data_IF_193719531545
#
_entry.id   IF_193719531545
#
_cell.length_a   1.000
_cell.length_b   1.000
_cell.length_c   1.000
_cell.angle_alpha   90.00
_cell.angle_beta   90.00
_cell.angle_gamma   90.00
#
_symmetry.space_group_name_H-M   'P 1'
#
loop_
_entity.id
_entity.type
_entity.pdbx_description
1 polymer ?
#
# COMPACT_ATOMS: atom_id res chain seq x y z
N UNK A 1 -9.31 0.47 2.62
CA UNK A 1 -8.73 0.74 3.88
C UNK A 1 -7.71 1.68 3.68
N UNK A 2 -7.20 2.85 4.44
CA UNK A 2 -5.51 3.23 4.26
C UNK A 2 -4.61 2.76 5.00
N UNK A 3 -3.28 2.77 4.41
CA UNK A 3 -2.24 2.03 5.59
C UNK A 3 -1.34 2.70 5.40
N UNK A 4 -0.69 2.61 6.47
CA UNK A 4 1.02 3.58 6.51
C UNK A 4 1.73 2.33 7.36
N UNK A 5 2.61 2.12 6.28
CA UNK A 5 3.98 1.23 6.41
C UNK A 5 5.43 2.16 6.45
N UNK A 6 6.37 1.69 7.54
CA UNK A 6 7.96 1.84 7.40
C UNK A 6 7.66 1.66 5.99
N UNK A 7 9.34 2.41 5.43
CA UNK A 7 9.99 1.90 4.10
C UNK A 7 11.15 0.79 4.62
N UNK A 8 10.43 -0.15 5.18
CA UNK A 8 11.32 -1.14 5.40
C UNK A 8 11.21 -2.54 4.24
N UNK A 9 12.48 -2.75 3.82
CA UNK A 9 12.22 -4.44 2.89
C UNK A 9 11.89 -4.25 1.50
N UNK A 10 10.77 -5.37 1.42
CA UNK A 10 9.79 -5.07 0.00
C UNK A 10 8.45 -4.21 0.00
N UNK A 11 8.05 -3.78 1.43
CA UNK A 11 6.72 -2.68 1.64
C UNK A 11 6.70 -1.64 0.31
N UNK A 12 7.89 -1.40 -0.47
CA UNK A 12 8.00 -0.09 -1.32
C UNK A 12 7.61 -1.24 -2.86
N UNK A 13 7.62 -2.29 -2.41
CA UNK A 13 7.46 -3.23 -3.67
C UNK A 13 5.82 -3.04 -3.86
N UNK A 14 5.23 -3.29 -2.78
CA UNK A 14 3.79 -3.02 -3.03
C UNK A 14 3.27 -1.78 -3.03
N UNK A 15 3.74 -1.10 -1.64
CA UNK A 15 3.26 0.45 -1.56
C UNK A 15 3.65 1.31 -1.96
N UNK A 16 2.93 2.06 -3.73
CA UNK A 16 3.72 3.08 -3.77
C UNK A 16 2.82 4.30 -3.11
N UNK A 17 4.10 5.32 -2.17
CA UNK A 17 3.77 6.74 -1.60
C UNK A 17 2.75 7.59 -2.06
N UNK A 18 1.66 7.97 -1.17
CA UNK A 18 1.05 9.00 -1.88
C UNK A 18 0.11 8.14 -2.38
N UNK A 19 -0.11 7.27 -2.90
CA UNK A 19 -0.83 6.65 -3.78
C UNK A 19 -1.62 5.92 -3.47
N UNK A 20 -1.53 4.78 -2.66
CA UNK A 20 -1.80 3.49 -2.24
C UNK A 20 -2.00 3.39 -0.46
N UNK A 21 -0.83 3.72 -0.31
CA UNK A 21 -0.50 4.07 1.32
C UNK A 21 0.36 5.01 1.37
N UNK A 22 1.12 5.33 2.85
CA UNK A 22 1.97 6.32 3.32
C UNK A 22 3.33 5.44 3.08
N UNK A 23 4.22 5.92 3.44
CA UNK A 23 5.57 5.14 3.99
C UNK A 23 6.16 6.19 4.71
N UNK A 24 6.94 6.00 5.43
CA UNK A 24 7.75 6.15 7.09
C UNK A 24 8.77 5.95 6.76
N UNK A 25 9.76 6.64 7.60
CA UNK A 25 11.13 5.75 7.57
C UNK A 25 10.96 5.11 8.52
N UNK A 26 12.08 4.06 9.10
CA UNK A 26 12.14 3.66 10.55
C UNK A 26 12.35 3.73 11.31
N UNK A 27 12.20 3.43 12.46
CA UNK A 27 12.51 4.34 13.87
C UNK A 27 12.49 5.63 14.11
N UNK A 28 11.12 6.07 13.16
CA UNK A 28 11.04 7.63 13.44
C UNK A 28 9.30 7.68 13.65
N UNK A 29 9.45 7.45 14.70
CA UNK A 29 7.76 7.62 15.72
C UNK A 29 7.04 9.26 15.13
N UNK A 30 7.59 10.06 14.68
CA UNK A 30 7.70 11.56 14.46
C UNK A 30 6.99 11.44 13.54
N UNK A 31 7.58 10.90 12.17
CA UNK A 31 7.01 11.02 10.80
C UNK A 31 5.62 9.42 10.94
N UNK A 32 5.49 8.72 11.95
CA UNK A 32 4.53 7.72 11.70
C UNK A 32 2.90 8.49 12.40
N UNK A 33 3.68 9.57 13.56
CA UNK A 33 2.23 10.55 13.80
C UNK A 33 2.02 11.45 12.68
N UNK A 34 2.82 12.18 12.33
CA UNK A 34 2.56 12.86 11.15
C UNK A 34 1.29 12.30 10.28
N UNK A 35 2.00 11.27 9.67
CA UNK A 35 1.04 10.53 8.60
C UNK A 35 -0.25 10.08 9.34
N UNK A 36 -0.08 9.47 10.25
CA UNK A 36 -1.59 9.38 10.84
C UNK A 36 -2.39 10.77 10.99
N UNK A 37 -1.66 11.69 11.36
CA UNK A 37 -2.07 13.39 11.29
C UNK A 37 -2.78 13.66 10.34
N UNK A 38 -2.32 13.11 8.94
CA UNK A 38 -2.59 13.69 7.46
C UNK A 38 -3.78 12.93 7.07
N UNK A 39 -3.89 11.68 7.45
CA UNK A 39 -5.30 10.91 7.39
C UNK A 39 -6.49 11.46 8.28
N UNK A 40 -5.97 12.02 9.44
CA UNK A 40 -6.86 12.45 10.62
C UNK A 40 -8.13 13.56 10.07
N UNK A 41 -6.87 14.68 9.51
CA UNK A 41 -7.29 16.04 8.93
C UNK A 41 -7.99 15.67 7.58
N UNK A 42 -7.02 14.80 6.95
CA UNK A 42 -8.20 14.86 5.51
C UNK A 42 -8.82 13.70 5.08
N UNK A 43 -9.64 13.69 4.86
CA UNK A 43 -10.67 12.89 4.90
C UNK A 43 -10.95 11.95 3.25
N UNK A 44 -11.04 13.69 2.47
CA UNK A 44 -10.98 12.95 1.21
C UNK A 44 -9.87 12.19 0.47
N UNK A 45 -8.60 12.84 0.85
CA UNK A 45 -7.19 12.27 0.74
C UNK A 45 -7.01 10.82 1.74
N UNK A 46 -7.81 10.41 2.58
CA UNK A 46 -7.52 9.33 3.29
C UNK A 46 -8.57 7.99 2.36
N UNK A 47 -9.91 8.96 1.94
CA UNK A 47 -10.77 7.87 1.08
C UNK A 47 -10.24 7.50 -0.21
N UNK A 48 -9.71 8.62 -0.84
CA UNK A 48 -8.89 8.24 -2.39
C UNK A 48 -7.44 6.97 -2.22
N UNK A 49 -6.86 7.48 -1.05
CA UNK A 49 -5.57 5.96 -0.49
C UNK A 49 -6.19 4.94 -0.83
N UNK A 50 -7.72 4.59 0.05
CA UNK A 50 -8.38 3.55 0.41
C UNK A 50 -8.71 3.02 -0.70
N UNK A 51 -9.08 3.74 -1.74
CA UNK A 51 -9.83 3.26 -2.66
C UNK A 51 -8.48 2.70 -3.55
N UNK A 52 -7.71 3.52 -3.54
CA UNK A 52 -6.49 2.90 -4.49
C UNK A 52 -5.86 1.76 -3.74
N UNK A 53 -5.35 1.66 -2.84
CA UNK A 53 -4.96 0.64 -1.99
C UNK A 53 -6.45 -0.77 -2.13
N UNK A 54 -7.66 -0.29 -2.45
CA UNK A 54 -8.44 -1.55 -2.69
C UNK A 54 -7.83 -2.04 -4.26
N UNK A 55 -8.16 -0.74 -5.34
CA UNK A 55 -7.89 -1.52 -6.70
C UNK A 55 -6.83 -2.31 -6.76
N UNK A 56 -5.27 -1.76 -6.15
CA UNK A 56 -3.56 -2.24 -5.96
C UNK A 56 -4.13 -4.16 -5.43
N UNK A 57 -4.67 -3.98 -4.34
CA UNK A 57 -5.07 -5.28 -3.57
C UNK A 57 -5.86 -6.30 -4.43
N UNK A 58 -6.43 -6.26 -5.22
CA UNK A 58 -7.13 -7.17 -6.57
C UNK A 58 -5.93 -7.60 -7.26
N UNK A 59 -4.55 -7.07 -7.76
CA UNK A 59 -3.31 -7.68 -8.14
C UNK A 59 -2.86 -9.46 -7.32
N UNK A 60 -3.39 -9.20 -6.40
CA UNK A 60 -2.44 -10.05 -5.24
C UNK A 60 -3.83 -11.30 -4.97
N UNK A 61 -5.04 -11.25 -5.55
CA UNK A 61 -5.98 -12.18 -5.67
C UNK A 61 -5.38 -13.57 -6.04
N UNK A 62 -6.02 -14.67 -5.62
CA UNK A 62 -5.48 -16.03 -5.95
C UNK A 62 -5.66 -16.30 -7.33
N UNK A 63 -6.80 -16.10 -8.18
CA UNK A 63 -7.19 -16.13 -9.33
C UNK A 63 -6.14 -15.31 -9.84
N UNK A 64 -5.69 -14.57 -10.19
CA UNK A 64 -4.49 -13.36 -10.63
C UNK A 64 -3.37 -14.09 -10.36
N UNK A 65 -3.25 -14.27 -9.28
CA UNK A 65 -1.18 -15.11 -9.00
C UNK A 65 -1.14 -16.39 -9.60
N UNK A 66 -2.94 -17.37 -9.83
CA UNK A 66 -2.38 -18.31 -10.13
C UNK A 66 -2.62 -18.63 -11.87
N UNK A 67 -2.79 -17.47 -12.18
CA UNK A 67 -3.09 -17.21 -13.76
C UNK A 67 -1.55 -16.56 -14.92
N UNK A 68 -0.94 -16.06 -13.24
CA UNK A 68 0.92 -15.78 -14.08
C UNK A 68 1.59 -17.14 -13.45
N UNK A 69 0.98 -17.83 -12.70
CA UNK A 69 2.50 -19.10 -12.14
C UNK A 69 2.00 -20.24 -13.56
N UNK A 70 0.43 -20.43 -13.78
CA UNK A 70 0.58 -21.25 -14.44
C UNK A 70 1.10 -20.96 -16.22
N UNK A 71 0.99 -19.89 -16.23
CA UNK A 71 2.08 -19.13 -17.76
C UNK A 71 2.72 -19.57 -17.31
N UNK A 72 3.84 -19.68 -16.53
CA UNK A 72 5.41 -19.79 -16.37
C UNK A 72 5.68 -21.25 -16.03
N UNK A 73 4.87 -22.07 -15.61
CA UNK A 73 5.22 -23.47 -15.89
C UNK A 73 4.81 -23.87 -16.88
N UNK A 74 4.06 -24.03 -17.87
CA UNK A 74 3.67 -24.17 -19.41
C UNK A 74 4.66 -23.31 -20.22
N UNK A 75 6.02 -23.19 -19.98
CA UNK A 75 6.96 -22.43 -20.52
C UNK A 75 8.35 -23.75 -20.25
#
# INVERSE_FOLDING_TARGET
MPIIATNWMYNKDIIQDGVNGLLVPIHNPQAMCEALLKFYRDRNYRTEIAMNNLKEAKKYQPDKVLEVFYRFMDK
#
